data_IF_290578465484
#
_entry.id   IF_290578465484
#
_cell.length_a   1.000
_cell.length_b   1.000
_cell.length_c   1.000
_cell.angle_alpha   90.00
_cell.angle_beta   90.00
_cell.angle_gamma   90.00
#
_symmetry.space_group_name_H-M   'P 1'
#
loop_
_entity.id
_entity.type
_entity.pdbx_description
1 polymer ?
#
# COMPACT_ATOMS: atom_id res chain seq x y z
N UNK A 1 1.77 13.58 0.41
CA UNK A 1 0.21 13.58 0.88
C UNK A 1 -0.08 14.17 -0.78
N UNK A 2 -0.41 12.83 -1.65
CA UNK A 2 -1.47 12.91 -2.99
C UNK A 2 -3.05 12.84 -2.48
N UNK A 3 -4.01 14.25 -3.47
CA UNK A 3 -5.31 14.60 -3.13
C UNK A 3 -5.91 13.93 -4.58
N UNK A 4 -6.91 13.06 -4.40
CA UNK A 4 -7.34 12.98 -5.48
C UNK A 4 -8.67 13.34 -5.53
N UNK A 5 -9.16 14.16 -6.26
CA UNK A 5 -10.64 15.23 -6.05
C UNK A 5 -11.81 14.13 -7.08
N UNK A 6 -12.31 13.69 -6.12
CA UNK A 6 -13.57 13.12 -7.50
C UNK A 6 -15.03 13.90 -6.95
N UNK A 7 -15.17 15.28 -7.47
CA UNK A 7 -16.66 16.06 -6.88
C UNK A 7 -16.50 16.84 -5.39
N UNK A 8 -17.26 16.14 -4.73
CA UNK A 8 -17.19 16.10 -3.08
C UNK A 8 -16.74 15.02 -1.81
N UNK A 9 -16.17 14.23 -2.72
CA UNK A 9 -15.53 13.04 -1.97
C UNK A 9 -14.03 13.66 -2.18
N UNK A 10 -13.44 13.35 -1.08
CA UNK A 10 -11.39 13.68 -1.00
C UNK A 10 -11.01 12.38 -0.44
N UNK A 11 -10.28 11.69 -1.54
CA UNK A 11 -9.08 10.79 -0.58
C UNK A 11 -7.94 11.29 -0.54
N UNK A 12 -7.51 10.98 0.79
CA UNK A 12 -6.26 11.52 0.99
C UNK A 12 -5.32 10.45 1.72
N UNK A 13 -4.14 10.21 0.71
CA UNK A 13 -2.88 9.96 0.58
C UNK A 13 -2.15 10.66 2.08
N UNK A 14 -1.74 9.48 3.23
CA UNK A 14 -0.95 10.17 4.12
C UNK A 14 0.12 8.85 4.49
N UNK A 15 0.96 9.18 4.69
CA UNK A 15 2.28 8.25 4.74
C UNK A 15 2.09 7.07 4.39
N UNK A 16 1.68 6.85 2.59
CA UNK A 16 1.32 5.04 2.18
C UNK A 16 -0.16 4.93 2.65
N UNK A 17 -0.94 5.51 4.02
CA UNK A 17 -2.55 5.02 4.14
C UNK A 17 -3.35 5.87 3.95
N UNK A 18 -4.56 4.97 3.44
CA UNK A 18 -5.66 5.56 2.78
C UNK A 18 -6.34 6.30 3.53
N UNK A 19 -6.59 7.61 3.41
CA UNK A 19 -8.30 7.66 4.31
C UNK A 19 -9.15 8.61 3.59
N UNK A 20 -10.32 7.83 3.86
CA UNK A 20 -11.25 8.17 2.96
C UNK A 20 -11.95 9.48 3.68
N UNK A 21 -12.38 10.65 3.35
CA UNK A 21 -13.35 11.91 3.69
C UNK A 21 -14.65 12.09 2.90
N UNK A 22 -15.38 12.07 3.60
CA UNK A 22 -16.89 11.76 2.88
C UNK A 22 -17.29 12.84 3.28
N UNK A 23 -17.66 14.15 2.20
CA UNK A 23 -18.26 15.37 2.67
C UNK A 23 -19.14 14.83 2.27
N UNK A 24 -20.26 15.31 3.32
CA UNK A 24 -22.19 15.25 3.62
C UNK A 24 -22.64 13.83 4.07
N UNK A 25 -21.91 12.88 4.75
CA UNK A 25 -22.44 12.00 5.36
C UNK A 25 -22.68 12.10 6.79
N UNK A 26 -24.05 11.86 7.09
CA UNK A 26 -24.28 11.61 7.98
C UNK A 26 -24.31 10.56 9.21
N UNK A 27 -23.28 10.21 9.70
CA UNK A 27 -22.64 9.38 10.38
C UNK A 27 -23.34 8.90 12.13
N UNK A 28 -24.30 8.06 11.65
CA UNK A 28 -25.02 7.30 12.51
C UNK A 28 -24.46 6.28 13.52
N UNK A 29 -24.00 6.37 14.02
CA UNK A 29 -23.00 5.10 14.99
C UNK A 29 -22.13 6.02 16.18
N UNK A 30 -22.04 5.32 17.22
CA UNK A 30 -21.21 5.94 18.49
C UNK A 30 -19.70 6.18 18.35
N UNK A 31 -19.35 6.81 18.04
CA UNK A 31 -18.03 7.60 18.02
C UNK A 31 -17.33 7.43 16.74
N UNK A 32 -17.19 8.25 15.76
CA UNK A 32 -16.03 8.33 14.97
C UNK A 32 -14.90 9.92 15.90
N UNK A 33 -13.62 9.20 15.79
CA UNK A 33 -12.91 10.28 16.52
C UNK A 33 -11.85 10.78 15.27
N UNK A 34 -11.54 11.59 14.95
CA UNK A 34 -10.24 11.99 14.57
C UNK A 34 -9.52 13.21 15.25
N UNK A 35 -8.06 12.35 15.91
CA UNK A 35 -7.59 13.00 16.19
C UNK A 35 -5.95 13.80 15.60
N UNK A 36 -5.75 15.11 14.84
CA UNK A 36 -4.39 15.03 14.16
C UNK A 36 -3.76 15.99 15.29
N UNK A 37 -2.72 15.16 15.80
CA UNK A 37 -0.96 16.31 15.81
C UNK A 37 -1.44 16.38 17.38
N UNK A 38 -0.63 15.92 18.26
CA UNK A 38 0.68 16.35 19.41
C UNK A 38 1.07 15.29 20.31
N UNK A 39 2.37 14.58 19.29
CA UNK A 39 3.57 14.30 19.58
C UNK A 39 3.96 13.14 20.51
N UNK A 40 2.57 12.69 20.70
CA UNK A 40 3.26 11.01 21.33
C UNK A 40 2.21 10.01 21.07
N UNK A 41 2.61 9.17 19.93
CA UNK A 41 1.91 8.56 19.22
C UNK A 41 1.71 7.08 20.17
N UNK A 42 0.47 6.59 20.64
CA UNK A 42 0.03 5.17 20.86
C UNK A 42 -0.71 5.50 19.94
N UNK A 43 0.09 4.53 18.79
CA UNK A 43 -1.25 4.00 17.73
C UNK A 43 -2.12 2.34 18.51
N UNK A 44 -3.04 2.86 18.47
CA UNK A 44 -4.27 1.38 18.77
C UNK A 44 -4.57 1.54 17.30
N UNK A 45 -4.43 0.17 17.47
CA UNK A 45 -4.93 -0.79 15.76
C UNK A 45 -6.62 -0.14 16.02
N UNK A 46 -6.64 0.11 14.49
CA UNK A 46 -8.00 0.61 14.75
C UNK A 46 -8.52 0.02 13.43
N UNK A 47 -9.09 -1.21 13.44
CA UNK A 47 -10.23 -1.57 12.93
C UNK A 47 -11.46 -1.13 11.64
N UNK A 48 -11.36 -0.79 10.87
CA UNK A 48 -11.84 -0.15 10.29
C UNK A 48 -13.26 -1.05 9.38
N UNK A 49 -14.11 -1.52 10.19
CA UNK A 49 -15.34 -2.22 9.24
C UNK A 49 -15.45 -1.77 8.16
N UNK A 50 -15.75 -2.97 7.29
CA UNK A 50 -16.07 -2.64 5.75
C UNK A 50 -17.02 -1.47 5.97
N UNK A 51 -16.52 -0.09 5.58
CA UNK A 51 -17.78 0.87 5.71
C UNK A 51 -18.69 0.52 4.02
N UNK A 52 -19.48 0.01 4.26
CA UNK A 52 -20.56 0.10 2.98
C UNK A 52 -20.78 1.45 2.73
N UNK A 53 -21.04 2.08 1.43
CA UNK A 53 -21.49 2.59 0.64
C UNK A 53 -22.80 2.61 0.34
N UNK A 54 -23.83 2.68 0.50
CA UNK A 54 -24.83 2.61 -0.12
C UNK A 54 -24.84 4.63 -0.77
N UNK A 55 -24.87 4.55 -2.16
CA UNK A 55 -25.20 5.57 -2.74
C UNK A 55 -26.28 4.89 -3.76
N UNK A 56 -27.19 6.21 -4.08
CA UNK A 56 -28.24 6.59 -5.24
C UNK A 56 -27.66 6.59 -6.58
N UNK A 57 -27.78 6.04 -7.94
CA UNK A 57 -27.64 6.07 -8.95
C UNK A 57 -28.76 6.34 -10.01
N UNK A 58 -28.65 7.19 -11.17
CA UNK A 58 -30.24 7.32 -11.69
C UNK A 58 -29.60 6.79 -13.31
N UNK A 59 -30.06 6.32 -14.00
CA UNK A 59 -30.03 5.09 -14.74
C UNK A 59 -31.38 5.21 -15.96
N UNK A 60 -31.47 6.38 -16.85
CA UNK A 60 -32.75 6.35 -18.00
C UNK A 60 -33.63 7.15 -16.59
N UNK A 61 -33.83 7.73 -15.96
CA UNK A 61 -35.02 7.78 -14.81
C UNK A 61 -35.56 6.85 -14.30
N UNK A 62 -34.72 5.48 -13.97
CA UNK A 62 -34.78 4.40 -12.97
C UNK A 62 -33.57 4.72 -12.18
N UNK A 63 -34.38 4.83 -10.54
CA UNK A 63 -33.21 5.27 -9.34
C UNK A 63 -32.97 3.50 -8.96
N UNK A 64 -31.69 3.79 -8.99
CA UNK A 64 -30.78 2.33 -8.69
C UNK A 64 -29.99 2.50 -7.03
N UNK A 65 -29.99 2.13 -5.89
CA UNK A 65 -29.49 1.53 -4.94
C UNK A 65 -28.38 0.93 -5.16
N UNK A 66 -27.13 1.12 -4.54
CA UNK A 66 -25.86 0.15 -4.78
C UNK A 66 -25.50 0.56 -3.51
N UNK A 67 -25.06 -0.49 -2.70
CA UNK A 67 -24.62 -0.87 -1.75
C UNK A 67 -23.07 -1.42 -1.95
N UNK A 68 -21.70 -1.06 -1.95
CA UNK A 68 -20.70 -1.71 -2.34
C UNK A 68 -19.65 -1.53 -0.94
N UNK A 69 -18.94 -2.56 -0.28
CA UNK A 69 -17.87 -2.07 0.34
C UNK A 69 -16.61 -1.41 -0.04
N UNK A 70 -16.23 -0.35 0.88
CA UNK A 70 -15.34 0.65 -0.05
C UNK A 70 -13.67 -0.14 -0.30
N UNK A 71 -13.19 -1.29 0.79
CA UNK A 71 -12.18 -2.20 0.33
C UNK A 71 -12.71 -2.77 0.75
N UNK A 72 -11.80 -4.01 -0.50
CA UNK A 72 -11.91 -5.28 -0.31
C UNK A 72 -10.55 -6.11 -0.61
N UNK A 73 -10.25 -7.14 0.23
CA UNK A 73 -9.71 -8.32 0.23
C UNK A 73 -9.02 -8.77 -1.10
N UNK A 74 -8.18 -9.59 -1.59
CA UNK A 74 -8.65 -10.37 -2.88
C UNK A 74 -8.69 -11.37 -2.17
N UNK A 75 -8.93 -12.55 -2.69
CA UNK A 75 -9.89 -13.92 -2.54
C UNK A 75 -10.60 -13.82 -1.22
N UNK A 76 -11.05 -13.38 -0.71
CA UNK A 76 -12.15 -12.92 0.04
C UNK A 76 -13.70 -12.58 -0.40
N UNK A 77 -14.51 -13.35 0.00
CA UNK A 77 -16.09 -13.29 -0.70
C UNK A 77 -16.75 -12.02 0.07
N UNK A 78 -17.29 -11.13 -0.74
CA UNK A 78 -18.19 -9.95 -0.31
C UNK A 78 -19.32 -9.61 -1.27
N UNK A 79 -20.22 -8.61 -0.55
CA UNK A 79 -21.37 -9.04 -1.06
C UNK A 79 -20.87 -7.22 -1.67
N UNK A 80 -22.06 -7.34 -3.08
CA UNK A 80 -22.58 -5.87 -3.35
C UNK A 80 -24.38 -6.26 -3.05
N UNK A 81 -24.91 -5.71 -2.72
CA UNK A 81 -26.57 -5.51 -3.22
C UNK A 81 -26.70 -4.45 -4.18
N UNK A 82 -27.68 -4.86 -4.72
CA UNK A 82 -28.15 -3.73 -5.63
C UNK A 82 -29.85 -3.64 -5.80
N UNK A 83 -30.34 -2.51 -5.01
CA UNK A 83 -31.97 -2.27 -4.73
C UNK A 83 -31.99 -1.48 -6.90
N UNK A 84 -32.84 -2.14 -7.14
CA UNK A 84 -33.52 -1.71 -9.08
C UNK A 84 -34.63 -2.10 -8.80
N UNK A 85 -35.63 -0.46 -8.88
CA UNK A 85 -36.58 -0.55 -9.31
C UNK A 85 -37.45 -0.75 -10.69
N UNK A 86 -36.86 -0.41 -11.79
CA UNK A 86 -37.14 -0.22 -12.65
C UNK A 86 -37.36 -2.03 -13.33
N UNK A 87 -38.42 -2.25 -14.29
CA UNK A 87 -38.98 -3.16 -14.94
C UNK A 87 -38.29 -4.03 -16.13
N UNK A 88 -37.43 -3.36 -16.44
CA UNK A 88 -36.61 -3.79 -17.84
C UNK A 88 -34.96 -4.46 -16.74
N UNK A 89 -34.63 -5.35 -17.10
CA UNK A 89 -33.54 -6.35 -16.97
C UNK A 89 -32.42 -5.18 -17.00
N UNK A 90 -31.36 -5.19 -16.45
CA UNK A 90 -29.78 -4.14 -16.66
C UNK A 90 -28.82 -5.75 -16.52
N UNK A 91 -28.22 -5.12 -17.38
CA UNK A 91 -26.59 -6.15 -17.40
C UNK A 91 -25.46 -5.01 -16.46
N UNK A 92 -24.79 -6.15 -16.21
CA UNK A 92 -23.72 -5.33 -15.14
C UNK A 92 -22.35 -6.38 -15.52
N UNK A 93 -20.91 -5.78 -15.46
CA UNK A 93 -19.25 -6.23 -15.60
C UNK A 93 -19.21 -5.48 -14.58
N UNK A 94 -18.36 -6.64 -13.86
CA UNK A 94 -16.84 -6.35 -12.48
C UNK A 94 -15.66 -6.11 -13.83
N UNK A 95 -14.88 -5.21 -13.50
CA UNK A 95 -13.75 -5.05 -13.90
C UNK A 95 -12.41 -4.72 -12.91
N UNK A 96 -11.64 -5.29 -12.91
CA UNK A 96 -10.38 -4.87 -12.08
C UNK A 96 -9.82 -3.52 -12.47
N UNK A 97 -8.31 -3.21 -11.64
CA UNK A 97 -8.09 -2.28 -11.86
C UNK A 97 -7.16 -1.71 -13.38
N UNK A 98 -6.90 -2.51 -14.36
CA UNK A 98 -6.58 -2.53 -15.63
C UNK A 98 -7.50 -2.63 -16.57
N UNK A 99 -8.59 -3.09 -16.10
CA UNK A 99 -10.19 -3.33 -17.36
C UNK A 99 -10.39 -4.51 -17.49
N UNK A 100 -9.50 -5.47 -16.66
CA UNK A 100 -10.00 -7.25 -17.14
C UNK A 100 -11.41 -7.49 -16.64
N UNK A 101 -12.14 -7.61 -17.21
CA UNK A 101 -13.64 -8.17 -17.12
C UNK A 101 -13.43 -9.64 -16.20
N UNK A 102 -14.09 -10.05 -15.15
CA UNK A 102 -13.90 -10.96 -14.65
C UNK A 102 -15.44 -11.60 -13.62
N UNK A 103 -16.04 -10.76 -14.20
CA UNK A 103 -17.89 -11.32 -13.68
C UNK A 103 -18.71 -10.64 -14.82
N UNK A 104 -19.95 -10.95 -14.86
CA UNK A 104 -20.90 -10.05 -15.49
C UNK A 104 -22.12 -11.10 -15.30
N UNK A 105 -22.76 -10.28 -15.42
CA UNK A 105 -24.39 -10.91 -15.50
C UNK A 105 -25.42 -9.61 -15.78
N UNK A 106 -26.65 -10.08 -14.83
CA UNK A 106 -28.12 -9.36 -15.01
C UNK A 106 -28.85 -9.34 -13.94
N UNK A 107 -28.98 -8.03 -13.55
CA UNK A 107 -29.73 -7.54 -12.69
C UNK A 107 -31.42 -7.26 -12.98
N UNK A 108 -32.95 -7.81 -12.12
CA UNK A 108 -33.54 -8.14 -11.78
C UNK A 108 -34.40 -6.76 -11.23
N UNK A 109 -35.77 -6.40 -11.12
CA UNK A 109 -36.40 -5.50 -10.51
C UNK A 109 -36.28 -6.33 -9.17
N UNK A 110 -36.05 -5.43 -7.99
CA UNK A 110 -35.81 -5.51 -6.87
C UNK A 110 -34.57 -6.01 -6.22
N UNK A 111 -34.24 -6.69 -5.26
CA UNK A 111 -32.61 -6.64 -4.32
C UNK A 111 -31.96 -7.78 -5.15
N UNK A 112 -30.87 -7.43 -5.48
CA UNK A 112 -29.65 -8.31 -6.15
C UNK A 112 -28.69 -8.05 -5.59
N UNK A 113 -28.87 -9.44 -4.46
CA UNK A 113 -27.71 -9.76 -3.40
C UNK A 113 -26.05 -10.56 -4.60
N UNK A 114 -25.74 -10.11 -4.87
CA UNK A 114 -24.32 -10.47 -5.84
C UNK A 114 -23.03 -11.05 -4.54
N UNK A 115 -23.19 -12.25 -4.56
CA UNK A 115 -21.88 -12.60 -3.61
C UNK A 115 -20.48 -12.60 -4.51
N UNK A 116 -19.41 -12.00 -4.33
CA UNK A 116 -18.22 -12.17 -5.40
C UNK A 116 -17.05 -12.12 -4.49
N UNK A 117 -15.82 -12.66 -5.69
CA UNK A 117 -14.85 -12.43 -4.81
C UNK A 117 -13.76 -11.97 -6.04
N UNK A 118 -12.95 -10.88 -5.60
CA UNK A 118 -12.03 -10.30 -6.58
C UNK A 118 -10.89 -10.83 -7.10
N UNK A 119 -10.70 -10.40 -8.21
CA UNK A 119 -10.02 -11.12 -8.78
C UNK A 119 -9.45 -10.22 -10.31
N UNK A 120 -7.81 -10.64 -10.40
CA UNK A 120 -7.01 -9.50 -11.12
C UNK A 120 -6.53 -8.64 -10.36
N UNK A 121 -5.73 -7.74 -11.33
CA UNK A 121 -4.87 -6.53 -10.84
C UNK A 121 -5.26 -5.90 -9.62
N UNK A 122 -4.84 -5.43 -8.37
CA UNK A 122 -4.95 -4.28 -7.71
C UNK A 122 -5.47 -3.07 -7.54
N UNK A 123 -6.16 -2.14 -6.96
CA UNK A 123 -6.26 -0.67 -7.09
C UNK A 123 -7.98 -1.06 -7.46
N UNK A 124 -8.31 0.34 -7.78
CA UNK A 124 -9.81 1.01 -8.34
C UNK A 124 -10.67 -0.25 -9.04
N UNK A 125 -11.01 -1.56 -8.74
CA UNK A 125 -12.31 -2.46 -9.44
C UNK A 125 -13.48 -1.45 -9.73
N UNK A 126 -14.21 -2.15 -10.92
CA UNK A 126 -15.78 -1.15 -11.33
C UNK A 126 -16.50 -2.05 -11.24
N UNK A 127 -17.42 -1.41 -10.90
CA UNK A 127 -18.66 -2.32 -11.05
C UNK A 127 -19.42 -1.16 -12.24
N UNK A 128 -19.92 -2.10 -13.60
CA UNK A 128 -20.44 -1.49 -14.41
C UNK A 128 -21.46 -1.75 -14.79
N UNK A 129 -22.69 -0.71 -15.04
CA UNK A 129 -24.35 -1.28 -14.81
C UNK A 129 -24.56 -0.42 -16.30
N UNK A 130 -25.21 -1.61 -16.88
CA UNK A 130 -25.42 -1.03 -18.26
C UNK A 130 -26.86 -1.18 -18.95
N UNK A 131 -27.56 -0.36 -19.38
CA UNK A 131 -28.96 -0.77 -19.72
C UNK A 131 -28.88 -1.11 -21.42
N UNK A 132 -30.61 -1.22 -21.97
CA UNK A 132 -30.24 -1.83 -22.89
C UNK A 132 -29.83 -0.59 -24.20
N UNK A 133 -29.99 0.65 -23.94
CA UNK A 133 -29.46 1.79 -24.56
C UNK A 133 -27.90 2.16 -24.82
N UNK A 134 -27.28 1.64 -23.83
CA UNK A 134 -25.90 1.68 -23.90
C UNK A 134 -25.29 3.04 -22.82
N UNK A 135 -26.54 3.02 -22.40
CA UNK A 135 -25.72 3.89 -21.05
C UNK A 135 -24.97 3.36 -19.90
N UNK A 136 -24.35 3.77 -18.96
CA UNK A 136 -23.40 3.30 -18.54
C UNK A 136 -22.75 3.92 -17.29
N UNK A 137 -23.52 3.41 -15.44
CA UNK A 137 -23.23 3.80 -14.62
C UNK A 137 -21.64 2.93 -13.70
N UNK A 138 -20.76 3.62 -13.56
CA UNK A 138 -19.51 3.05 -12.79
C UNK A 138 -19.50 3.04 -11.21
N UNK A 139 -19.55 1.96 -10.59
CA UNK A 139 -19.37 2.52 -9.21
C UNK A 139 -18.29 1.77 -8.58
N UNK A 140 -17.21 2.35 -8.17
CA UNK A 140 -15.38 2.16 -7.97
C UNK A 140 -15.47 1.49 -6.63
N UNK A 141 -14.85 0.69 -6.51
CA UNK A 141 -14.33 0.54 -5.07
C UNK A 141 -12.81 -0.17 -4.96
N UNK A 142 -12.49 -0.29 -4.01
CA UNK A 142 -11.08 -0.47 -3.65
C UNK A 142 -10.79 -2.21 -3.47
N UNK A 143 -9.48 -3.27 -4.24
CA UNK A 143 -9.30 -3.74 -3.46
C UNK A 143 -7.86 -3.58 -3.57
N UNK A 144 -6.97 -4.18 -2.41
CA UNK A 144 -6.13 -3.78 -1.62
C UNK A 144 -5.44 -5.37 -1.15
N UNK A 145 -4.27 -5.90 -0.88
CA UNK A 145 -3.85 -7.18 -0.37
C UNK A 145 -3.15 -6.68 0.72
N UNK A 146 -3.62 -7.08 1.64
CA UNK A 146 -2.43 -7.20 2.92
C UNK A 146 -2.22 -8.73 3.39
N UNK A 147 -0.73 -9.20 3.41
CA UNK A 147 -0.57 -9.94 3.91
C UNK A 147 -0.48 -10.00 5.47
N UNK A 148 -1.30 -11.12 5.92
CA UNK A 148 -1.16 -11.40 7.70
C UNK A 148 -1.05 -13.10 7.60
N UNK A 149 -1.12 -13.17 9.24
CA UNK A 149 -1.26 -14.72 9.30
C UNK A 149 -1.65 -14.78 10.52
N UNK A 150 -2.78 -16.11 10.04
CA UNK A 150 -4.18 -16.01 11.36
C UNK A 150 -3.64 -18.01 11.42
N UNK A 151 -3.65 -17.93 12.70
CA UNK A 151 -3.53 -19.26 13.09
C UNK A 151 -4.40 -19.79 14.40
N UNK A 152 -4.86 -20.96 14.36
CA UNK A 152 -5.59 -21.52 15.57
C UNK A 152 -5.90 -20.77 16.68
N UNK A 153 -4.34 -20.90 17.11
CA UNK A 153 -4.27 -20.56 18.83
C UNK A 153 -4.00 -18.43 19.05
N UNK A 154 -4.38 -18.14 17.58
CA UNK A 154 -4.06 -16.73 17.77
C UNK A 154 -2.81 -16.03 18.20
N UNK A 155 -2.30 -17.19 18.44
CA UNK A 155 -0.45 -16.62 19.58
C UNK A 155 0.21 -15.74 18.63
N UNK A 156 0.40 -16.60 17.19
CA UNK A 156 0.90 -15.64 15.64
C UNK A 156 0.69 -14.64 14.86
N UNK A 157 -0.48 -14.59 15.42
CA UNK A 157 -1.20 -13.77 14.44
C UNK A 157 -0.65 -12.20 13.93
N UNK A 158 -0.03 -11.68 15.08
CA UNK A 158 0.88 -10.51 15.32
C UNK A 158 1.99 -10.56 15.20
N UNK A 159 2.69 -11.88 14.91
CA UNK A 159 4.11 -12.02 14.44
C UNK A 159 4.38 -11.35 13.31
N UNK A 160 3.94 -11.08 12.55
CA UNK A 160 4.09 -10.10 11.07
C UNK A 160 3.93 -9.00 11.06
N UNK A 161 3.20 -8.48 11.36
CA UNK A 161 2.74 -6.93 12.00
C UNK A 161 3.60 -6.31 12.85
N UNK A 162 4.02 -7.28 14.30
CA UNK A 162 5.50 -6.92 14.68
C UNK A 162 6.37 -6.80 14.17
N UNK A 163 6.88 -7.60 13.35
CA UNK A 163 8.35 -7.88 12.50
C UNK A 163 8.15 -6.47 11.94
N UNK A 164 7.10 -6.14 11.09
CA UNK A 164 7.14 -4.98 9.99
C UNK A 164 7.30 -4.24 10.49
N UNK A 165 6.47 -3.74 12.17
CA UNK A 165 6.77 -2.42 12.45
C UNK A 165 7.93 -2.30 13.25
N UNK A 166 8.76 -3.29 14.06
CA UNK A 166 9.93 -3.38 14.41
C UNK A 166 11.02 -3.26 12.92
N UNK A 167 11.02 -3.38 11.80
CA UNK A 167 11.55 -3.08 10.50
C UNK A 167 11.88 -1.83 10.12
N UNK A 168 10.46 -1.41 10.21
CA UNK A 168 10.16 0.48 9.87
C UNK A 168 10.53 1.11 10.71
N UNK A 169 10.74 0.98 11.86
CA UNK A 169 11.33 1.98 12.70
C UNK A 169 12.74 1.84 12.75
N UNK A 170 13.62 1.12 12.42
CA UNK A 170 14.86 1.38 11.77
C UNK A 170 15.43 1.87 10.25
N UNK A 171 14.56 2.43 9.91
CA UNK A 171 15.00 3.05 9.19
C UNK A 171 15.20 4.36 8.78
N UNK A 172 16.40 4.46 7.91
CA UNK A 172 17.43 5.47 7.58
C UNK A 172 16.79 6.28 6.59
N UNK A 173 16.59 7.76 6.05
CA UNK A 173 16.42 8.27 4.91
C UNK A 173 17.79 9.12 4.95
N UNK A 174 18.48 8.58 3.21
CA UNK A 174 19.79 9.67 3.40
C UNK A 174 19.34 10.47 2.60
N UNK A 175 19.58 11.97 2.19
CA UNK A 175 19.27 12.52 1.16
C UNK A 175 20.94 12.77 0.71
N UNK A 176 21.17 12.15 -1.04
CA UNK A 176 22.00 11.97 -1.84
C UNK A 176 21.85 12.62 -2.89
N UNK A 177 22.23 13.55 -3.33
CA UNK A 177 22.92 14.43 -4.60
C UNK A 177 21.11 14.61 -4.67
N UNK A 178 20.47 14.56 -4.17
CA UNK A 178 18.42 15.52 -3.99
C UNK A 178 18.24 14.26 -4.31
N UNK A 179 18.85 13.33 -4.08
CA UNK A 179 17.59 12.18 -4.30
C UNK A 179 17.71 11.14 -2.48
N UNK A 180 16.46 11.12 -2.63
CA UNK A 180 16.27 9.89 -1.24
C UNK A 180 16.46 8.53 -1.46
N UNK A 181 17.50 7.99 -0.52
CA UNK A 181 17.75 6.83 -0.85
C UNK A 181 17.18 6.02 0.71
N UNK A 182 16.89 5.35 0.75
CA UNK A 182 15.85 4.35 2.00
C UNK A 182 16.65 2.84 2.26
N UNK A 183 17.07 2.95 3.67
CA UNK A 183 17.59 1.51 3.88
C UNK A 183 16.94 1.33 5.21
N UNK A 184 16.82 0.04 5.62
CA UNK A 184 16.82 -0.44 6.92
C UNK A 184 17.53 -1.59 7.32
N UNK A 185 18.45 -1.80 8.60
CA UNK A 185 19.23 -0.61 8.90
C UNK A 185 20.42 0.03 7.39
N UNK A 186 21.28 1.19 8.30
CA UNK A 186 22.16 1.70 7.39
C UNK A 186 23.38 0.78 7.20
N UNK A 187 23.00 -0.91 7.37
CA UNK A 187 24.01 -1.83 7.01
C UNK A 187 23.25 -2.55 5.30
N UNK A 188 23.94 -2.27 4.88
CA UNK A 188 23.48 -3.28 3.27
C UNK A 188 23.10 -4.80 3.33
N UNK A 189 23.93 -5.20 4.07
CA UNK A 189 24.28 -7.03 4.70
C UNK A 189 22.51 -7.07 4.89
N UNK A 190 22.47 -6.31 6.13
CA UNK A 190 21.23 -6.92 6.79
C UNK A 190 20.11 -6.40 6.39
N UNK A 191 19.88 -4.65 5.27
CA UNK A 191 19.17 -4.41 4.61
C UNK A 191 18.52 -5.42 3.29
N UNK A 192 19.48 -6.02 3.13
CA UNK A 192 19.13 -7.31 1.77
C UNK A 192 18.70 -8.39 2.80
N UNK A 193 18.65 -8.55 3.45
CA UNK A 193 18.32 -9.85 4.50
C UNK A 193 17.14 -9.47 4.90
N UNK A 194 16.74 -8.01 5.22
CA UNK A 194 15.14 -7.36 5.60
C UNK A 194 14.67 -7.53 4.27
N UNK A 195 14.94 -7.01 2.94
CA UNK A 195 14.18 -7.00 2.12
C UNK A 195 13.28 -8.46 1.32
N UNK A 196 13.82 -9.41 1.80
CA UNK A 196 13.76 -10.79 1.96
C UNK A 196 11.65 -10.77 2.14
N UNK A 197 11.41 -9.65 3.02
CA UNK A 197 10.51 -9.40 3.71
C UNK A 197 9.72 -8.50 2.57
N UNK A 198 10.22 -7.42 2.44
CA UNK A 198 9.82 -6.14 1.71
C UNK A 198 8.79 -6.47 0.09
N UNK A 199 8.98 -7.30 -0.11
CA UNK A 199 7.93 -7.80 -0.85
C UNK A 199 6.71 -7.81 -0.45
N UNK A 200 6.00 -8.21 1.00
CA UNK A 200 5.19 -7.99 1.24
C UNK A 200 4.34 -6.67 1.92
N UNK A 201 5.53 -5.20 2.10
CA UNK A 201 4.79 -4.15 2.15
C UNK A 201 5.53 -3.53 2.22
N UNK A 202 6.79 -3.46 1.47
CA UNK A 202 7.89 -2.07 1.42
C UNK A 202 7.09 -1.73 0.23
N UNK A 203 7.50 -0.41 -0.29
CA UNK A 203 7.25 0.12 -1.81
C UNK A 203 8.91 0.67 -2.35
N UNK A 204 9.82 0.95 -1.62
CA UNK A 204 11.12 1.34 -2.07
C UNK A 204 11.78 0.43 -1.86
N UNK A 205 12.38 -0.92 -2.95
CA UNK A 205 12.99 -2.02 -2.53
C UNK A 205 14.02 -1.30 -3.57
N UNK A 206 14.55 -0.48 -4.45
CA UNK A 206 15.75 0.03 -5.30
C UNK A 206 16.36 0.91 -4.78
N UNK A 207 15.96 1.79 -4.07
CA UNK A 207 16.80 3.03 -3.50
C UNK A 207 18.47 2.58 -2.99
N UNK A 208 18.53 2.04 -2.50
CA UNK A 208 19.79 1.68 -1.55
C UNK A 208 20.56 0.76 -2.74
N UNK A 209 19.56 -0.16 -3.20
CA UNK A 209 20.92 -0.93 -3.75
C UNK A 209 21.32 -0.20 -5.03
N UNK A 210 20.39 0.47 -6.02
CA UNK A 210 20.69 1.28 -6.83
C UNK A 210 21.74 2.36 -6.52
N UNK A 211 21.94 2.56 -5.50
CA UNK A 211 23.03 3.71 -4.87
C UNK A 211 23.91 3.12 -4.89
N UNK A 212 23.91 1.97 -4.15
CA UNK A 212 25.75 1.02 -3.85
C UNK A 212 26.01 0.52 -5.04
N UNK A 213 25.19 -0.05 -6.23
CA UNK A 213 25.73 -0.38 -7.36
C UNK A 213 26.39 0.45 -8.03
N UNK A 214 26.00 1.94 -8.10
CA UNK A 214 26.22 3.12 -8.90
C UNK A 214 27.76 3.53 -8.30
N UNK A 215 28.28 3.18 -6.96
CA UNK A 215 29.34 3.50 -6.32
C UNK A 215 30.14 2.26 -6.33
N UNK A 216 30.03 1.20 -6.65
CA UNK A 216 30.95 0.14 -6.66
C UNK A 216 32.35 0.77 -7.16
N UNK A 217 33.05 0.24 -6.28
CA UNK A 217 34.65 0.18 -6.75
C UNK A 217 35.45 -0.80 -7.09
N UNK A 218 36.07 -0.07 -8.15
CA UNK A 218 36.42 -0.68 -9.53
C UNK A 218 37.22 -1.69 -9.49
N UNK A 219 37.51 -2.35 -7.97
CA UNK A 219 38.13 -3.69 -7.59
C UNK A 219 37.35 -4.67 -7.58
N UNK A 220 35.61 -4.35 -8.14
CA UNK A 220 34.83 -4.70 -7.80
C UNK A 220 34.02 -5.40 -6.59
N UNK A 221 34.32 -4.68 -5.19
CA UNK A 221 33.88 -4.61 -4.00
C UNK A 221 32.71 -3.46 -4.01
N UNK A 222 31.97 -3.70 -2.85
CA UNK A 222 30.81 -2.77 -2.22
C UNK A 222 30.88 -2.51 -1.16
N UNK A 223 31.05 -1.05 -1.20
CA UNK A 223 30.48 -0.29 0.16
C UNK A 223 29.36 -1.29 1.26
N UNK A 224 29.17 -1.33 2.24
CA UNK A 224 27.97 -1.77 2.95
C UNK A 224 27.68 -0.98 3.76
N UNK A 225 28.53 0.53 4.34
CA UNK A 225 27.25 1.38 5.54
C UNK A 225 27.42 2.58 4.44
N UNK A 226 26.41 3.61 5.19
CA UNK A 226 25.87 4.72 4.52
C UNK A 226 25.83 5.00 6.14
N UNK A 227 26.81 5.93 7.06
CA UNK A 227 27.18 6.76 7.88
C UNK A 227 27.48 8.12 8.35
N UNK A 228 27.33 8.80 8.75
CA UNK A 228 28.59 10.21 9.45
C UNK A 228 29.59 9.70 8.99
N UNK A 229 30.45 10.86 8.59
CA UNK A 229 31.67 11.28 8.52
C UNK A 229 32.71 10.86 9.67
N UNK A 230 32.08 10.96 11.22
CA UNK A 230 32.36 10.94 12.21
C UNK A 230 32.84 10.01 12.91
N UNK A 231 31.59 8.81 12.79
CA UNK A 231 31.51 7.28 12.80
C UNK A 231 32.56 6.76 13.29
N UNK A 232 32.69 5.91 14.06
CA UNK A 232 34.17 5.38 14.48
C UNK A 232 34.43 4.17 13.75
N UNK A 233 33.22 3.73 12.74
CA UNK A 233 33.96 2.61 11.42
C UNK A 233 34.67 3.31 10.62
N UNK A 234 34.48 4.30 9.86
CA UNK A 234 35.56 4.98 9.34
C UNK A 234 36.99 4.69 10.04
N UNK A 235 37.20 4.72 10.93
CA UNK A 235 38.71 4.65 11.61
C UNK A 235 39.43 3.02 11.42
N UNK A 236 38.45 2.20 11.56
CA UNK A 236 38.62 0.58 11.58
C UNK A 236 39.44 -0.09 10.53
N UNK A 237 39.01 0.52 9.20
CA UNK A 237 39.57 0.47 8.01
C UNK A 237 40.16 1.06 6.88
N UNK A 238 40.93 0.14 6.17
CA UNK A 238 42.32 1.26 5.09
C UNK A 238 41.55 2.25 4.47
N UNK A 239 42.20 3.25 4.21
CA UNK A 239 41.45 4.43 3.16
C UNK A 239 40.96 4.02 1.67
N UNK A 240 41.02 2.78 1.34
CA UNK A 240 40.34 1.91 0.11
C UNK A 240 39.39 1.65 0.36
N UNK A 241 38.90 1.39 1.77
CA UNK A 241 37.96 1.01 2.05
C UNK A 241 36.66 1.78 2.31
N UNK A 242 36.51 3.09 2.77
CA UNK A 242 36.12 4.19 3.04
C UNK A 242 36.12 5.43 1.66
N UNK A 243 34.68 5.86 1.86
CA UNK A 243 34.47 6.84 0.90
C UNK A 243 34.17 8.23 1.93
N UNK A 244 34.74 9.35 2.04
CA UNK A 244 34.28 10.94 2.64
C UNK A 244 33.90 11.82 1.61
N UNK A 245 32.59 11.27 1.77
CA UNK A 245 31.38 12.64 0.92
C UNK A 245 31.29 14.47 1.66
N UNK A 246 31.96 14.81 1.64
CA UNK A 246 31.49 15.74 2.36
C UNK A 246 30.71 16.66 1.79
N UNK A 247 30.16 16.19 0.60
CA UNK A 247 29.01 17.13 -0.32
C UNK A 247 27.34 16.60 0.31
N UNK A 248 27.69 15.31 0.59
CA UNK A 248 26.44 14.87 1.30
C UNK A 248 26.32 14.31 2.54
N UNK A 249 27.83 15.19 3.30
CA UNK A 249 28.20 14.90 4.68
C UNK A 249 27.76 13.23 4.97
N UNK A 250 28.05 12.54 4.17
CA UNK A 250 27.95 11.26 4.64
C UNK A 250 29.69 10.23 4.46
N UNK A 251 29.70 9.17 4.76
CA UNK A 251 30.69 8.20 4.67
C UNK A 251 30.55 6.93 4.70
N UNK A 252 30.49 6.36 3.30
CA UNK A 252 30.77 4.91 2.69
C UNK A 252 31.84 4.07 3.88
N UNK A 253 31.57 3.07 4.28
CA UNK A 253 32.43 2.22 4.71
C UNK A 253 32.19 0.43 4.03
N UNK A 254 33.56 -0.16 3.96
CA UNK A 254 33.65 -1.43 3.82
C UNK A 254 34.41 -2.22 5.02
N UNK A 255 33.35 -3.15 5.51
CA UNK A 255 34.31 -3.98 6.66
C UNK A 255 34.75 -5.00 6.65
N UNK A 256 36.15 -5.41 5.66
CA UNK A 256 37.10 -6.30 5.17
C UNK A 256 36.51 -7.63 5.72
N UNK A 257 36.41 -7.68 7.05
CA UNK A 257 36.27 -8.90 7.81
C UNK A 257 34.98 -9.58 7.29
N UNK A 258 34.21 -9.43 6.45
CA UNK A 258 32.97 -9.62 6.76
C UNK A 258 32.65 -9.43 4.99
N UNK A 259 33.23 -10.63 4.30
CA UNK A 259 33.40 -10.74 2.94
C UNK A 259 32.41 -11.22 2.10
N UNK A 260 30.86 -11.53 2.59
CA UNK A 260 29.83 -11.69 1.93
C UNK A 260 28.76 -11.10 1.01
N UNK A 261 28.80 -9.82 1.46
CA UNK A 261 28.07 -8.45 0.47
C UNK A 261 27.89 -8.96 -0.99
N UNK A 262 29.09 -9.06 -1.67
CA UNK A 262 29.60 -9.02 -2.80
C UNK A 262 28.29 -10.44 -3.54
N UNK A 263 28.25 -11.52 -2.46
CA UNK A 263 27.52 -12.75 -2.83
C UNK A 263 25.92 -12.14 -2.92
N UNK A 264 25.76 -11.32 -2.29
CA UNK A 264 23.94 -10.88 -1.74
C UNK A 264 23.95 -9.99 -2.54
N UNK A 265 24.65 -9.15 -3.37
CA UNK A 265 24.26 -8.23 -4.49
C UNK A 265 24.72 -8.54 -6.08
N UNK A 266 25.06 -9.95 -5.99
CA UNK A 266 25.62 -10.95 -7.02
C UNK A 266 24.23 -11.66 -7.76
#
# INVERSE_FOLDING_TARGET
MRVIHHRREILVYLNGKRYLYLGNIKLEGKKVGLRVGDGKSAFSSFSIRPLNLEKEYELNGEKLRVEVPLLVQPLESFKIKIRHRGEKPLNFILCDANGFEYLRGTLRKGINDLNIRAFGALGTHKLKIKDKRGKVIEVPFEVDANSQIETESGLWDQLFSNLRETIKKDRFLFTIDGKTVAMNPSWLRDHIHEMKGYKWWEEDVRSALDHFLKIQHPEGFFYEMIIPPNDPHTTFVDSKYRIIDEKNNLAYVRLEMEADIEYLMG
#
